data_IF_527174719266
#
_entry.id   IF_527174719266
#
_cell.length_a   1.000
_cell.length_b   1.000
_cell.length_c   1.000
_cell.angle_alpha   90.00
_cell.angle_beta   90.00
_cell.angle_gamma   90.00
#
_symmetry.space_group_name_H-M   'P 1'
#
loop_
_entity.id
_entity.type
_entity.pdbx_description
1 polymer ?
#
# COMPACT_ATOMS: atom_id res chain seq x y z
N UNK A 1 14.23 5.10 2.65
CA UNK A 1 13.46 3.97 2.52
C UNK A 1 12.85 4.19 4.32
N UNK A 2 12.25 5.18 4.70
CA UNK A 2 11.60 5.01 6.17
C UNK A 2 9.93 4.83 6.14
N UNK A 3 9.85 3.54 7.27
CA UNK A 3 9.41 3.03 7.52
C UNK A 3 8.75 3.84 8.76
N UNK A 4 7.40 4.19 8.82
CA UNK A 4 6.89 4.89 9.54
C UNK A 4 6.05 3.64 10.35
N UNK A 5 6.57 3.00 11.63
CA UNK A 5 6.02 2.05 12.33
C UNK A 5 5.51 2.88 13.42
N UNK A 6 3.97 2.74 13.45
CA UNK A 6 2.75 3.84 14.28
C UNK A 6 3.31 2.14 16.01
N UNK A 7 3.63 2.43 16.00
CA UNK A 7 4.35 1.40 17.73
C UNK A 7 4.19 2.94 18.91
N UNK A 8 3.02 3.56 19.02
CA UNK A 8 2.40 3.92 19.81
C UNK A 8 0.90 3.01 20.18
N UNK A 9 1.19 2.20 21.33
CA UNK A 9 0.12 1.56 22.07
C UNK A 9 -1.42 2.17 22.00
N UNK A 10 -2.52 1.76 21.35
CA UNK A 10 -4.09 1.99 21.69
C UNK A 10 -4.43 3.42 23.05
N UNK A 11 -4.86 4.30 22.67
CA UNK A 11 -5.24 5.14 23.42
C UNK A 11 -5.85 6.38 22.59
N UNK A 12 -7.12 6.65 22.69
CA UNK A 12 -7.69 8.14 21.74
C UNK A 12 -7.56 7.52 20.17
N UNK A 13 -8.96 7.64 19.94
CA UNK A 13 -9.14 6.70 18.13
C UNK A 13 -9.22 9.09 17.93
N UNK A 14 -8.39 8.90 16.85
CA UNK A 14 -8.43 10.17 16.15
C UNK A 14 -7.07 11.76 16.33
N UNK A 15 -6.66 11.48 17.12
CA UNK A 15 -5.13 12.40 17.39
C UNK A 15 -3.80 11.21 17.22
N UNK A 16 -3.61 12.08 15.44
CA UNK A 16 -2.47 12.16 14.74
C UNK A 16 -1.82 13.58 14.92
N UNK A 17 -0.79 14.00 15.59
CA UNK A 17 0.14 15.32 15.94
C UNK A 17 0.44 15.87 14.39
N UNK A 18 0.03 16.59 13.77
CA UNK A 18 1.15 17.63 12.75
C UNK A 18 2.44 16.77 12.65
N UNK A 19 3.06 16.42 13.66
CA UNK A 19 4.49 15.87 13.49
C UNK A 19 4.24 14.42 13.07
N UNK A 20 3.04 13.54 13.24
CA UNK A 20 3.41 12.47 12.98
C UNK A 20 2.96 12.30 11.54
N UNK A 21 2.71 13.03 10.71
CA UNK A 21 2.16 13.16 9.63
C UNK A 21 2.72 14.22 8.48
N UNK A 22 3.82 14.43 8.67
CA UNK A 22 4.53 15.86 7.82
C UNK A 22 6.07 15.06 8.17
N UNK A 23 6.94 15.21 7.04
CA UNK A 23 8.26 14.93 6.66
C UNK A 23 8.45 14.09 6.04
N UNK A 24 7.04 12.93 5.66
CA UNK A 24 7.28 11.69 4.78
C UNK A 24 8.26 12.16 3.70
N UNK A 25 8.24 11.31 3.16
CA UNK A 25 8.99 11.23 1.97
C UNK A 25 8.44 10.26 0.73
N UNK A 26 7.87 8.95 0.77
CA UNK A 26 7.16 8.40 0.39
C UNK A 26 5.96 8.04 0.85
N UNK A 27 4.71 8.06 0.08
CA UNK A 27 3.20 7.56 0.61
C UNK A 27 3.16 6.06 0.27
N UNK A 28 2.67 5.32 1.25
CA UNK A 28 2.56 3.90 0.91
C UNK A 28 0.48 3.59 1.26
N UNK A 29 -0.18 3.54 -0.26
CA UNK A 29 -1.58 3.47 0.22
C UNK A 29 -2.05 2.16 -0.26
N UNK A 30 -2.77 1.44 0.59
CA UNK A 30 -3.20 -0.06 0.88
C UNK A 30 -4.94 0.44 0.42
N UNK A 31 -5.16 0.72 -0.94
CA UNK A 31 -6.31 0.72 -1.18
C UNK A 31 -7.66 -0.07 -1.61
N UNK A 32 -6.22 -1.70 -1.79
CA UNK A 32 -6.83 -2.77 -1.31
C UNK A 32 -7.94 -3.33 0.04
N UNK A 33 -7.68 -2.76 0.88
CA UNK A 33 -8.27 -2.90 2.58
C UNK A 33 -9.47 -2.23 2.01
N UNK A 34 -10.07 -1.36 1.11
CA UNK A 34 -11.08 -0.26 1.07
C UNK A 34 -12.40 -1.23 -0.54
N UNK A 35 -11.57 -2.26 -1.17
CA UNK A 35 -11.80 -3.06 -1.71
C UNK A 35 -11.90 -2.17 -3.67
N UNK A 36 -10.84 -1.37 -3.81
CA UNK A 36 -10.42 -0.68 -4.88
C UNK A 36 -9.69 -1.60 -5.32
N UNK A 37 -9.88 -1.62 -6.64
CA UNK A 37 -8.85 -2.51 -8.02
C UNK A 37 -8.27 -1.75 -8.44
N UNK A 38 -8.91 -0.11 -8.66
CA UNK A 38 -8.32 0.50 -9.86
C UNK A 38 -8.42 2.27 -9.19
N UNK A 39 -7.22 2.41 -9.03
CA UNK A 39 -7.25 4.26 -8.81
C UNK A 39 -5.29 4.56 -9.35
N UNK A 40 -5.72 5.78 -10.07
CA UNK A 40 -4.47 6.38 -10.04
C UNK A 40 -3.93 6.81 -9.05
N UNK A 41 -2.78 6.44 -8.29
CA UNK A 41 -2.37 7.41 -6.89
C UNK A 41 -1.93 9.01 -7.43
N UNK A 42 -2.49 9.67 -6.92
CA UNK A 42 -1.98 10.77 -6.82
C UNK A 42 -1.20 11.15 -5.94
N UNK A 43 0.02 11.83 -6.26
CA UNK A 43 1.19 12.22 -5.25
C UNK A 43 1.07 13.70 -4.80
N UNK A 44 1.64 13.14 -3.39
CA UNK A 44 0.90 14.72 -2.22
C UNK A 44 2.30 15.39 -2.16
N UNK A 45 2.27 16.65 -2.90
CA UNK A 45 3.80 17.34 -2.43
C UNK A 45 3.84 18.00 -1.27
N UNK A 46 5.03 17.90 -0.65
CA UNK A 46 6.42 17.73 -1.00
C UNK A 46 6.93 16.09 -1.67
N UNK A 47 6.08 15.07 -1.22
CA UNK A 47 6.15 13.79 -1.38
C UNK A 47 7.01 13.45 -2.95
N UNK A 48 7.89 12.78 -3.03
CA UNK A 48 8.66 11.99 -4.13
C UNK A 48 8.08 10.70 -4.50
N UNK A 49 7.35 10.16 -3.89
CA UNK A 49 6.89 9.20 -4.63
C UNK A 49 5.26 8.27 -4.32
N UNK A 50 4.57 8.17 -4.57
CA UNK A 50 3.62 7.23 -4.31
C UNK A 50 3.31 5.99 -4.78
N UNK A 51 3.02 4.81 -3.56
CA UNK A 51 2.90 3.47 -4.06
C UNK A 51 1.44 2.92 -3.46
N UNK A 52 1.08 2.57 -4.22
CA UNK A 52 -1.03 2.02 -4.25
C UNK A 52 -0.80 0.06 -4.17
N UNK A 53 -1.27 -0.05 -3.41
CA UNK A 53 -1.12 -1.76 -2.74
C UNK A 53 -2.55 -1.90 -3.24
N UNK A 54 -3.12 -2.76 -4.11
CA UNK A 54 -4.55 -3.64 -4.84
C UNK A 54 -4.50 -4.83 -3.40
N UNK A 55 -5.68 -5.05 -3.68
CA UNK A 55 -6.51 -6.45 -2.83
C UNK A 55 -5.33 -7.74 -3.13
N UNK A 56 -5.24 -8.36 -2.15
CA UNK A 56 -4.51 -9.42 -2.13
C UNK A 56 -5.95 -10.79 -3.11
N UNK A 57 -5.41 -11.62 -4.10
CA UNK A 57 -6.48 -11.92 -4.47
C UNK A 57 -5.67 -13.18 -4.72
N UNK A 58 -6.51 -14.69 -4.62
CA UNK A 58 -6.34 -15.99 -4.80
C UNK A 58 -6.88 -16.14 -6.61
N UNK A 59 -5.63 -16.41 -7.06
CA UNK A 59 -5.81 -16.85 -8.32
C UNK A 59 -5.16 -17.95 -8.90
N UNK A 60 -5.48 -18.83 -9.76
CA UNK A 60 -4.94 -20.06 -10.33
C UNK A 60 -3.83 -19.38 -10.95
N UNK A 61 -2.32 -20.29 -10.70
CA UNK A 61 -1.17 -20.30 -11.60
C UNK A 61 -0.72 -21.76 -12.13
N UNK A 62 0.13 -21.69 -13.24
CA UNK A 62 0.47 -22.40 -13.84
C UNK A 62 1.89 -22.96 -13.30
N UNK A 63 2.11 -24.32 -12.42
CA UNK A 63 3.36 -24.42 -12.22
C UNK A 63 4.50 -24.84 -13.51
N UNK A 64 5.75 -25.35 -13.37
CA UNK A 64 6.22 -25.66 -15.05
C UNK A 64 6.36 -26.72 -15.46
N UNK A 65 5.51 -28.05 -14.83
CA UNK A 65 5.50 -28.93 -14.75
C UNK A 65 3.59 -29.15 -15.21
N UNK A 66 3.04 -27.68 -15.51
CA UNK A 66 1.44 -27.96 -15.90
C UNK A 66 0.59 -28.03 -15.01
N UNK A 67 1.08 -28.38 -13.63
CA UNK A 67 -0.23 -28.26 -12.51
C UNK A 67 -0.51 -26.79 -12.18
N UNK A 68 -1.67 -26.33 -11.60
CA UNK A 68 -2.66 -25.49 -11.27
C UNK A 68 -2.68 -25.42 -9.98
N UNK A 69 -2.29 -24.32 -9.29
CA UNK A 69 -2.00 -23.94 -7.87
C UNK A 69 -2.72 -22.63 -7.29
N UNK A 70 -3.53 -22.68 -6.22
CA UNK A 70 -3.91 -21.23 -5.86
C UNK A 70 -2.64 -20.32 -5.19
N UNK A 71 -2.49 -19.25 -6.01
CA UNK A 71 -1.26 -18.16 -5.61
C UNK A 71 -2.29 -17.00 -5.28
N UNK A 72 -1.20 -16.42 -4.11
CA UNK A 72 -1.87 -15.41 -3.76
C UNK A 72 -1.18 -13.83 -4.89
N UNK A 73 -1.82 -12.99 -5.81
CA UNK A 73 -1.35 -12.20 -6.39
C UNK A 73 -1.78 -10.62 -5.91
N UNK A 74 -0.78 -9.60 -5.35
CA UNK A 74 -1.45 -8.52 -5.41
C UNK A 74 -0.98 -7.75 -6.70
N UNK A 75 -1.64 -6.66 -6.82
CA UNK A 75 -1.17 -5.68 -7.53
C UNK A 75 -0.50 -4.88 -7.27
N UNK A 76 0.66 -3.79 -7.95
CA UNK A 76 0.77 -2.89 -7.26
C UNK A 76 1.12 -2.19 -8.39
N UNK A 77 0.92 -0.60 -7.87
CA UNK A 77 1.24 0.49 -8.52
C UNK A 77 2.19 1.91 -7.87
N UNK A 78 2.81 2.82 -8.95
CA UNK A 78 3.83 3.65 -8.09
C UNK A 78 3.91 4.67 -9.23
N UNK A 79 3.53 5.88 -8.45
CA UNK A 79 4.06 7.18 -9.28
C UNK A 79 4.85 7.98 -8.53
N UNK A 80 5.98 8.19 -9.34
CA UNK A 80 7.09 9.26 -8.65
C UNK A 80 6.95 10.77 -9.48
N UNK A 81 7.62 12.17 -9.45
CA UNK A 81 7.94 12.98 -9.91
C UNK A 81 9.00 13.03 -10.67
#
# INVERSE_FOLDING_TARGET
MEFIFFDNVFESVHKLSPEDVTGGTITLSNIGAIGGKFGSPLLNLPEVAIIALGRIEKVPKFKGDGTVYPASTMMVKSSHV
#
